data_IF_543909235805
#
_entry.id   IF_543909235805
#
_cell.length_a   1.000
_cell.length_b   1.000
_cell.length_c   1.000
_cell.angle_alpha   90.00
_cell.angle_beta   90.00
_cell.angle_gamma   90.00
#
_symmetry.space_group_name_H-M   'P 1'
#
loop_
_entity.id
_entity.type
_entity.pdbx_description
1 polymer ?
#
# COMPACT_ATOMS: atom_id res chain seq x y z
N UNK A 1 68.96 44.90 42.61
CA UNK A 1 68.33 43.82 42.02
C UNK A 1 67.79 44.77 40.20
N UNK A 2 67.57 44.95 39.46
CA UNK A 2 67.00 45.70 38.42
C UNK A 2 65.18 45.70 38.73
N UNK A 3 65.26 46.94 39.13
CA UNK A 3 63.60 46.53 39.09
C UNK A 3 62.72 46.38 37.80
N UNK A 4 62.63 46.45 37.32
CA UNK A 4 62.18 46.03 35.90
C UNK A 4 62.36 44.90 35.11
N UNK A 5 63.31 43.48 35.97
CA UNK A 5 63.23 42.24 35.44
C UNK A 5 61.86 41.50 34.79
N UNK A 6 61.07 41.67 35.29
CA UNK A 6 59.80 41.21 35.25
C UNK A 6 58.51 41.84 34.87
N UNK A 7 58.97 43.34 34.44
CA UNK A 7 57.90 44.37 33.72
C UNK A 7 58.37 44.19 32.10
N UNK A 8 56.70 44.22 31.52
CA UNK A 8 56.49 44.15 29.77
C UNK A 8 56.82 45.38 29.57
N UNK A 9 56.43 46.00 28.51
CA UNK A 9 56.55 47.20 27.67
C UNK A 9 55.39 47.93 28.42
N UNK A 10 54.42 47.19 28.62
CA UNK A 10 53.03 47.82 28.80
C UNK A 10 53.30 48.62 30.35
N UNK A 11 53.89 47.92 31.28
CA UNK A 11 53.89 47.95 32.53
C UNK A 11 54.86 48.96 33.25
N UNK A 12 55.58 49.04 31.91
CA UNK A 12 56.46 50.50 32.29
C UNK A 12 55.92 51.39 31.61
N UNK A 13 55.11 51.87 30.62
CA UNK A 13 54.18 52.96 30.43
C UNK A 13 53.29 53.68 31.12
N UNK A 14 52.73 52.44 32.09
CA UNK A 14 51.61 53.09 33.11
C UNK A 14 52.74 53.27 34.29
N UNK A 15 53.87 52.72 34.91
CA UNK A 15 54.52 53.28 35.45
C UNK A 15 55.34 55.10 35.18
N UNK A 16 55.50 54.87 33.51
CA UNK A 16 55.91 56.24 33.52
C UNK A 16 54.90 57.81 33.43
N UNK A 17 53.49 57.18 33.07
CA UNK A 17 52.54 58.09 32.93
C UNK A 17 52.49 58.31 34.31
N UNK A 18 51.86 57.37 35.52
CA UNK A 18 51.84 57.57 36.79
C UNK A 18 53.25 58.39 37.57
N UNK A 19 54.04 58.43 37.25
CA UNK A 19 55.43 59.47 37.37
C UNK A 19 55.41 61.01 36.76
N UNK A 20 54.10 61.29 35.81
CA UNK A 20 53.95 62.31 35.64
C UNK A 20 54.76 62.54 33.90
N UNK A 21 55.38 61.62 33.43
CA UNK A 21 56.22 61.23 31.93
C UNK A 21 55.59 60.91 30.99
N UNK A 22 55.35 61.80 29.81
CA UNK A 22 54.84 61.98 28.58
C UNK A 22 55.48 60.54 27.88
N UNK A 23 54.63 59.28 27.82
CA UNK A 23 55.04 57.96 26.87
C UNK A 23 54.30 57.89 25.89
N UNK A 24 55.04 57.90 24.34
CA UNK A 24 54.27 57.08 23.71
C UNK A 24 54.44 55.89 23.01
N UNK A 25 53.38 54.91 22.46
CA UNK A 25 53.64 53.37 22.12
C UNK A 25 54.54 53.27 21.10
N UNK A 26 55.53 54.24 20.02
CA UNK A 26 56.82 53.89 19.30
C UNK A 26 58.22 53.79 20.58
N UNK A 27 57.67 54.42 21.72
CA UNK A 27 59.30 54.16 22.68
C UNK A 27 59.48 52.87 22.91
N UNK A 28 60.70 52.18 22.64
CA UNK A 28 61.39 51.37 23.33
C UNK A 28 61.52 50.97 24.60
N UNK A 29 61.28 49.42 25.32
CA UNK A 29 61.75 48.81 26.29
C UNK A 29 62.75 49.95 26.90
N UNK A 30 63.57 49.70 26.27
CA UNK A 30 64.88 50.90 26.51
C UNK A 30 64.60 52.29 26.66
N UNK A 31 63.82 52.68 26.21
CA UNK A 31 63.57 54.30 26.27
C UNK A 31 62.98 54.71 27.47
N UNK A 32 61.75 53.74 27.44
CA UNK A 32 60.90 53.78 28.94
C UNK A 32 61.66 53.83 30.00
N UNK A 33 62.21 52.67 30.17
CA UNK A 33 63.14 52.68 31.19
C UNK A 33 64.25 54.03 31.37
N UNK A 34 65.05 54.23 30.53
CA UNK A 34 65.26 55.63 30.66
C UNK A 34 64.77 56.79 31.24
N UNK A 35 63.37 57.16 30.44
CA UNK A 35 62.93 58.24 30.88
C UNK A 35 62.12 57.83 32.42
N UNK A 36 61.87 56.64 33.05
CA UNK A 36 61.51 56.15 34.28
C UNK A 36 62.47 57.07 34.77
N UNK A 37 63.73 56.86 34.79
CA UNK A 37 65.31 56.83 35.67
C UNK A 37 65.87 58.25 35.55
N UNK A 38 64.53 58.94 34.77
CA UNK A 38 65.47 60.64 34.62
C UNK A 38 64.19 61.58 35.30
N UNK A 39 63.36 60.62 35.90
CA UNK A 39 62.19 61.57 36.44
C UNK A 39 62.54 62.20 37.43
N UNK A 40 62.35 63.43 38.01
CA UNK A 40 62.50 64.39 39.16
C UNK A 40 61.72 63.60 40.17
N UNK A 41 60.28 62.85 39.87
CA UNK A 41 59.72 62.01 41.25
C UNK A 41 60.27 60.74 41.28
N UNK A 42 61.16 60.13 40.41
CA UNK A 42 62.00 58.94 40.81
C UNK A 42 62.37 58.51 42.31
N UNK A 43 61.55 57.48 43.00
CA UNK A 43 62.07 57.08 44.07
C UNK A 43 62.02 55.72 43.61
N UNK A 44 63.26 54.73 44.16
CA UNK A 44 63.42 53.48 43.69
C UNK A 44 62.13 53.10 44.19
N UNK A 45 62.13 52.63 45.58
CA UNK A 45 61.09 52.25 46.38
C UNK A 45 59.55 52.25 46.18
N UNK A 46 59.40 53.71 45.72
CA UNK A 46 58.38 53.66 45.73
C UNK A 46 58.06 53.33 44.33
N UNK A 47 58.71 53.52 43.23
CA UNK A 47 58.87 52.96 41.82
C UNK A 47 58.80 51.37 41.96
N UNK A 48 59.24 50.52 42.56
CA UNK A 48 59.31 49.26 42.56
C UNK A 48 58.12 49.04 42.93
N UNK A 49 57.72 49.11 44.21
CA UNK A 49 56.16 49.59 44.85
C UNK A 49 54.94 49.51 43.72
N UNK A 50 55.46 50.32 43.31
CA UNK A 50 54.28 50.69 41.92
C UNK A 50 54.21 49.68 40.81
N UNK A 51 55.09 49.19 40.36
CA UNK A 51 55.63 48.38 39.78
C UNK A 51 55.47 47.08 39.80
N UNK A 52 55.35 46.40 40.96
CA UNK A 52 55.16 45.22 41.81
C UNK A 52 53.58 45.39 42.05
N UNK A 53 52.62 46.35 41.83
CA UNK A 53 51.02 46.48 41.79
C UNK A 53 50.67 46.80 40.73
N UNK A 54 51.73 47.12 39.73
CA UNK A 54 51.10 46.79 38.01
C UNK A 54 51.01 45.79 37.48
N UNK A 55 52.07 45.00 38.20
CA UNK A 55 52.70 43.34 37.45
C UNK A 55 51.63 42.59 37.87
N UNK A 56 51.32 42.70 39.37
CA UNK A 56 50.29 41.90 39.87
C UNK A 56 49.44 41.79 39.49
N UNK A 57 48.66 43.26 39.35
CA UNK A 57 46.93 43.51 38.79
C UNK A 57 47.17 42.57 37.10
N UNK A 58 48.16 42.89 36.77
CA UNK A 58 48.14 42.39 35.28
C UNK A 58 48.39 40.95 35.28
N UNK A 59 48.60 40.32 36.23
CA UNK A 59 48.43 38.83 36.39
C UNK A 59 47.16 38.42 37.09
N UNK A 60 46.90 38.93 37.79
CA UNK A 60 45.43 38.91 38.34
C UNK A 60 44.19 39.03 37.15
N UNK A 61 44.00 40.00 36.43
CA UNK A 61 43.82 40.34 34.92
C UNK A 61 43.62 39.20 34.00
N UNK A 62 45.02 38.57 34.17
CA UNK A 62 44.84 37.32 33.18
C UNK A 62 44.38 36.14 33.52
N UNK A 63 44.63 36.09 34.93
CA UNK A 63 44.29 34.83 35.84
C UNK A 63 42.38 34.46 35.73
N UNK A 64 41.61 35.75 35.98
CA UNK A 64 40.44 36.27 36.32
C UNK A 64 39.58 35.86 34.29
N UNK A 65 40.68 36.35 33.37
CA UNK A 65 40.57 35.99 31.84
C UNK A 65 40.90 34.48 31.68
N UNK A 66 41.37 34.01 31.94
CA UNK A 66 41.71 32.52 31.76
C UNK A 66 40.70 31.48 32.30
N UNK A 67 40.48 31.96 33.53
CA UNK A 67 39.32 31.53 34.29
C UNK A 67 38.15 31.29 33.93
N UNK A 68 37.68 32.35 33.03
CA UNK A 68 36.50 32.93 32.66
C UNK A 68 36.43 31.89 31.10
N UNK A 69 37.36 31.73 30.53
CA UNK A 69 37.58 31.26 29.42
C UNK A 69 37.02 29.39 29.50
N UNK A 70 37.83 29.10 30.81
CA UNK A 70 38.06 28.06 31.11
C UNK A 70 36.24 27.27 31.61
N UNK A 71 35.47 28.20 32.67
CA UNK A 71 33.97 28.33 32.53
C UNK A 71 33.41 28.34 31.51
N UNK A 72 33.33 28.79 30.42
CA UNK A 72 32.67 29.24 29.22
C UNK A 72 32.85 27.70 28.61
N UNK A 73 34.38 27.21 28.51
CA UNK A 73 34.17 26.16 27.79
C UNK A 73 33.87 24.96 28.70
N UNK A 74 33.62 24.94 29.57
CA UNK A 74 32.94 24.07 30.72
C UNK A 74 31.26 24.33 30.37
N UNK A 75 30.79 25.49 30.49
CA UNK A 75 29.59 25.52 30.50
C UNK A 75 29.28 24.97 28.72
N UNK A 76 29.82 25.49 27.90
CA UNK A 76 29.25 24.88 25.95
C UNK A 76 29.48 23.20 26.31
N UNK A 77 30.50 22.80 26.94
CA UNK A 77 30.67 21.49 27.07
C UNK A 77 29.36 20.90 27.57
N UNK A 78 29.12 21.33 28.88
CA UNK A 78 27.61 20.59 29.50
C UNK A 78 26.82 20.93 28.74
N UNK A 79 26.33 22.42 28.00
CA UNK A 79 25.39 22.32 27.44
C UNK A 79 25.23 21.32 26.07
N UNK A 80 26.42 20.94 25.36
CA UNK A 80 26.40 19.62 24.42
C UNK A 80 26.38 18.57 24.85
N UNK A 81 26.31 18.09 26.17
CA UNK A 81 26.01 17.03 26.60
C UNK A 81 24.48 16.79 27.12
N UNK A 82 23.97 18.15 27.47
CA UNK A 82 22.76 17.77 28.05
C UNK A 82 21.95 17.85 26.16
N UNK A 83 22.35 18.34 25.81
CA UNK A 83 21.18 18.33 24.02
C UNK A 83 21.91 16.71 23.68
N UNK A 84 22.49 16.56 24.05
CA UNK A 84 22.96 14.91 23.36
C UNK A 84 22.33 14.19 24.25
N UNK A 85 21.94 14.09 25.40
CA UNK A 85 21.18 13.95 26.42
C UNK A 85 19.55 13.52 26.02
N UNK A 86 19.00 15.29 25.51
CA UNK A 86 18.05 15.52 25.23
C UNK A 86 17.78 14.88 23.72
N UNK A 87 18.28 14.84 23.06
CA UNK A 87 18.33 13.78 21.70
C UNK A 87 18.22 12.63 21.64
N UNK A 88 19.04 11.91 22.47
CA UNK A 88 18.94 10.53 22.59
C UNK A 88 17.53 10.44 23.53
N UNK A 89 16.95 10.94 24.66
CA UNK A 89 15.96 10.55 25.06
C UNK A 89 14.59 11.01 24.39
N UNK A 90 14.70 11.51 23.26
CA UNK A 90 13.41 11.84 21.83
C UNK A 90 13.70 10.54 20.91
N UNK A 91 14.78 10.38 20.52
CA UNK A 91 15.14 8.70 20.00
C UNK A 91 14.55 7.44 20.29
N UNK A 92 14.63 7.70 21.78
CA UNK A 92 13.66 6.20 22.69
C UNK A 92 12.56 6.48 22.70
N UNK A 93 11.85 8.13 22.84
CA UNK A 93 10.24 7.86 22.49
C UNK A 93 10.08 7.76 21.46
N UNK A 94 10.73 8.08 20.06
CA UNK A 94 9.59 7.68 18.92
C UNK A 94 9.84 6.31 18.92
N UNK A 95 10.96 5.61 19.16
CA UNK A 95 11.13 3.87 18.58
C UNK A 95 10.04 3.48 20.02
N UNK A 96 9.91 3.84 20.74
CA UNK A 96 8.78 3.41 21.62
C UNK A 96 7.40 3.58 21.19
N UNK A 97 7.12 4.98 20.95
CA UNK A 97 5.62 5.30 19.82
C UNK A 97 5.62 4.48 18.66
N UNK A 98 6.77 4.03 18.17
CA UNK A 98 6.30 3.42 16.39
C UNK A 98 6.48 1.68 16.84
N UNK A 99 7.11 1.43 18.07
CA UNK A 99 6.76 0.46 18.43
C UNK A 99 4.98 -0.08 19.37
N UNK A 100 4.99 0.73 20.17
CA UNK A 100 3.46 1.03 20.23
C UNK A 100 2.04 0.75 19.34
N UNK A 101 2.34 1.63 18.23
CA UNK A 101 1.82 1.88 16.99
C UNK A 101 1.48 0.84 16.10
N UNK A 102 2.89 0.00 15.84
CA UNK A 102 2.95 -1.49 15.00
C UNK A 102 2.18 -2.40 16.34
N UNK A 103 2.25 -2.19 17.52
CA UNK A 103 1.40 -3.10 17.97
C UNK A 103 -0.18 -3.46 18.42
N UNK A 104 -0.84 -1.65 17.78
CA UNK A 104 -1.75 -0.96 18.11
C UNK A 104 -2.72 -1.30 16.66
N UNK A 105 -1.46 -1.97 15.34
CA UNK A 105 -2.35 -2.19 14.11
C UNK A 105 -2.01 -3.40 13.90
N UNK A 106 -1.52 -4.52 14.87
CA UNK A 106 -1.79 -5.75 14.93
C UNK A 106 -2.53 -6.30 15.45
N UNK A 107 -3.39 -5.43 16.59
CA UNK A 107 -4.42 -5.66 17.41
C UNK A 107 -5.73 -5.19 16.66
N UNK A 108 -5.38 -4.48 16.03
CA UNK A 108 -6.65 -3.53 14.96
C UNK A 108 -6.70 -4.97 13.57
N UNK A 109 -5.55 -5.30 12.94
CA UNK A 109 -6.17 -6.54 12.12
C UNK A 109 -6.34 -7.94 13.23
N UNK A 110 -6.09 -8.01 13.69
CA UNK A 110 -6.63 -9.33 14.60
C UNK A 110 -8.08 -9.09 15.12
N UNK A 111 -8.45 -7.65 15.49
CA UNK A 111 -9.90 -7.85 15.50
C UNK A 111 -10.81 -7.58 14.53
N UNK A 112 -10.17 -7.10 13.12
CA UNK A 112 -11.04 -7.06 11.71
C UNK A 112 -11.17 -8.50 11.25
N UNK A 113 -9.85 -9.22 11.12
CA UNK A 113 -10.27 -10.72 11.23
C UNK A 113 -11.37 -11.45 11.69
N UNK A 114 -11.20 -11.37 12.90
CA UNK A 114 -12.44 -11.62 14.03
C UNK A 114 -13.67 -11.65 13.70
N UNK A 115 -14.04 -10.13 12.83
CA UNK A 115 -15.18 -9.27 12.68
C UNK A 115 -15.35 -9.84 11.13
N UNK A 116 -14.78 -10.31 10.38
CA UNK A 116 -14.97 -10.61 8.72
C UNK A 116 -15.18 -12.13 9.23
N UNK A 117 -14.24 -13.07 9.79
CA UNK A 117 -14.83 -13.96 10.21
C UNK A 117 -16.38 -14.30 10.86
N UNK A 118 -16.67 -13.64 11.66
CA UNK A 118 -18.13 -13.49 12.65
C UNK A 118 -18.93 -13.40 11.31
N UNK A 119 -18.73 -12.35 10.11
CA UNK A 119 -19.76 -11.69 9.42
C UNK A 119 -19.56 -12.99 8.22
N UNK A 120 -19.20 -13.65 7.78
CA UNK A 120 -18.96 -14.81 6.95
C UNK A 120 -19.89 -15.89 7.64
N UNK A 121 -19.16 -16.20 8.59
CA UNK A 121 -20.03 -17.34 9.45
C UNK A 121 -22.00 -17.12 9.59
N UNK A 122 -22.01 -15.59 9.92
CA UNK A 122 -23.25 -15.49 9.72
C UNK A 122 -24.11 -15.32 7.88
N UNK A 123 -23.63 -15.37 7.19
CA UNK A 123 -23.59 -14.64 5.58
C UNK A 123 -23.85 -16.42 5.51
N UNK A 124 -22.84 -17.43 6.00
CA UNK A 124 -23.26 -18.65 5.36
C UNK A 124 -24.59 -19.46 6.23
N UNK A 125 -25.02 -19.19 7.46
CA UNK A 125 -25.90 -19.54 8.15
C UNK A 125 -27.61 -19.14 7.51
N UNK A 126 -26.86 -17.51 6.91
CA UNK A 126 -28.09 -16.67 5.83
C UNK A 126 -28.93 -17.88 4.95
N UNK A 127 -27.30 -18.02 3.97
CA UNK A 127 -27.74 -18.86 2.96
C UNK A 127 -28.34 -19.83 2.84
N UNK A 128 -28.09 -20.58 4.25
CA UNK A 128 -28.85 -22.00 4.21
C UNK A 128 -30.08 -21.89 4.65
N UNK A 129 -30.58 -20.70 5.72
CA UNK A 129 -32.14 -20.79 5.81
C UNK A 129 -32.14 -20.58 4.47
N UNK A 130 -31.89 -19.66 3.33
CA UNK A 130 -32.56 -19.25 2.47
C UNK A 130 -32.74 -20.54 1.22
N UNK A 131 -32.07 -21.33 1.65
CA UNK A 131 -32.09 -22.63 0.63
C UNK A 131 -32.85 -23.40 1.55
N UNK A 132 -33.30 -24.09 2.50
CA UNK A 132 -33.92 -24.42 2.82
C UNK A 132 -35.55 -23.98 3.16
N UNK A 133 -35.71 -22.66 3.00
CA UNK A 133 -36.95 -22.26 2.24
C UNK A 133 -37.48 -22.15 0.86
N UNK A 134 -36.44 -22.00 -0.01
CA UNK A 134 -36.71 -22.17 -1.10
C UNK A 134 -37.19 -23.28 -1.38
N UNK A 135 -36.46 -24.43 -0.81
CA UNK A 135 -36.98 -26.18 -0.65
C UNK A 135 -38.19 -26.75 -0.54
N UNK A 136 -38.57 -25.68 0.63
CA UNK A 136 -39.70 -25.97 1.32
C UNK A 136 -40.66 -25.46 0.24
N UNK A 137 -40.86 -23.89 -0.41
CA UNK A 137 -41.37 -23.56 -1.40
C UNK A 137 -41.88 -24.19 -2.43
N UNK A 138 -40.43 -24.90 -3.40
CA UNK A 138 -40.83 -25.77 -4.08
C UNK A 138 -41.79 -27.07 -4.11
N UNK A 139 -41.30 -27.48 -2.75
CA UNK A 139 -42.11 -29.07 -2.52
C UNK A 139 -43.78 -28.34 -2.13
N UNK A 140 -44.00 -27.11 -1.49
CA UNK A 140 -45.25 -26.75 -2.11
C UNK A 140 -45.71 -26.17 -2.97
N UNK A 141 -45.05 -25.44 -3.49
CA UNK A 141 -45.82 -25.70 -5.42
C UNK A 141 -45.75 -26.77 -6.03
N UNK A 142 -44.75 -27.86 -5.79
CA UNK A 142 -45.23 -29.17 -6.39
C UNK A 142 -46.53 -29.82 -5.95
N UNK A 143 -46.63 -29.96 -4.61
CA UNK A 143 -48.04 -30.46 -4.37
C UNK A 143 -49.09 -29.94 -4.74
N UNK A 144 -49.14 -28.75 -4.85
CA UNK A 144 -50.16 -27.37 -5.88
C UNK A 144 -50.25 -28.32 -6.69
N UNK A 145 -49.43 -28.22 -7.37
CA UNK A 145 -49.39 -28.81 -9.16
C UNK A 145 -50.01 -30.05 -9.48
N UNK A 146 -49.58 -30.70 -8.23
CA UNK A 146 -50.07 -32.23 -8.40
C UNK A 146 -51.82 -32.45 -8.43
N UNK A 147 -52.37 -31.48 -7.17
CA UNK A 147 -53.60 -31.16 -7.34
C UNK A 147 -54.39 -30.57 -8.01
N UNK A 148 -53.43 -29.54 -8.77
CA UNK A 148 -54.38 -28.76 -10.19
C UNK A 148 -54.30 -29.94 -11.38
N UNK A 149 -53.59 -30.97 -11.96
CA UNK A 149 -53.60 -31.75 -12.91
C UNK A 149 -54.67 -32.90 -12.30
N UNK A 150 -54.86 -33.31 -10.70
CA UNK A 150 -55.98 -34.00 -10.60
C UNK A 150 -56.80 -33.64 -10.44
N UNK A 151 -57.49 -32.36 -10.63
CA UNK A 151 -58.34 -31.64 -11.01
C UNK A 151 -59.19 -31.70 -12.48
N UNK A 152 -57.93 -31.10 -13.66
CA UNK A 152 -57.82 -31.15 -14.92
C UNK A 152 -58.22 -32.28 -15.42
N UNK A 153 -57.59 -33.59 -14.24
CA UNK A 153 -57.84 -34.88 -15.61
C UNK A 153 -59.47 -35.34 -14.73
N UNK A 154 -60.08 -34.83 -14.32
CA UNK A 154 -61.25 -34.94 -13.63
C UNK A 154 -62.75 -34.34 -14.43
N UNK A 155 -61.96 -33.02 -15.19
CA UNK A 155 -62.74 -32.18 -16.00
C UNK A 155 -62.71 -32.48 -17.41
N UNK A 156 -61.24 -33.90 -17.50
CA UNK A 156 -61.13 -34.07 -19.47
C UNK A 156 -61.81 -35.43 -19.99
N UNK A 157 -62.56 -36.19 -18.20
CA UNK A 157 -63.30 -37.10 -18.95
C UNK A 157 -65.12 -37.18 -19.51
N UNK A 158 -65.35 -35.69 -19.78
CA UNK A 158 -66.49 -35.36 -20.74
C UNK A 158 -65.38 -34.44 -21.64
N UNK A 159 -65.22 -35.63 -22.77
CA UNK A 159 -65.47 -35.66 -24.50
C UNK A 159 -64.58 -36.21 -25.42
N UNK A 160 -65.78 -37.03 -25.67
CA UNK A 160 -65.36 -37.27 -27.09
C UNK A 160 -64.43 -38.54 -27.54
N UNK A 161 -65.12 -39.94 -27.45
CA UNK A 161 -64.84 -40.74 -28.30
C UNK A 161 -64.75 -40.34 -29.39
N UNK A 162 -63.54 -40.88 -30.57
CA UNK A 162 -63.64 -41.12 -31.95
C UNK A 162 -62.10 -41.15 -32.67
N UNK A 163 -61.66 -41.94 -33.49
CA UNK A 163 -61.13 -42.95 -34.23
C UNK A 163 -59.63 -42.87 -33.73
N UNK A 164 -59.69 -43.83 -34.01
CA UNK A 164 -58.39 -45.49 -34.67
C UNK A 164 -57.49 -44.77 -35.37
N UNK A 165 -56.10 -45.19 -34.57
CA UNK A 165 -55.63 -46.66 -35.34
C UNK A 165 -54.56 -45.63 -36.47
N UNK A 166 -53.38 -45.44 -36.16
CA UNK A 166 -52.36 -46.51 -37.18
C UNK A 166 -50.91 -46.77 -36.31
N UNK A 167 -50.30 -47.38 -36.20
CA UNK A 167 -49.08 -48.49 -35.85
C UNK A 167 -48.11 -47.90 -34.71
N UNK A 168 -48.21 -48.39 -34.08
CA UNK A 168 -47.01 -49.24 -32.60
C UNK A 168 -46.15 -49.66 -33.67
N UNK A 169 -45.16 -48.96 -33.69
CA UNK A 169 -43.53 -49.45 -34.19
C UNK A 169 -42.48 -48.50 -33.00
N UNK A 170 -41.80 -49.06 -32.51
CA UNK A 170 -41.01 -49.21 -31.59
C UNK A 170 -40.06 -47.75 -31.76
N UNK A 171 -40.43 -46.78 -30.74
CA UNK A 171 -39.60 -45.72 -31.25
C UNK A 171 -39.05 -45.93 -29.50
N UNK A 172 -37.20 -45.97 -29.47
CA UNK A 172 -36.80 -45.98 -28.08
C UNK A 172 -36.94 -44.14 -27.94
N UNK A 173 -37.07 -43.89 -26.61
CA UNK A 173 -37.48 -42.36 -26.34
C UNK A 173 -36.19 -42.00 -26.40
N UNK A 174 -35.78 -40.75 -27.76
CA UNK A 174 -34.84 -40.05 -28.32
C UNK A 174 -34.79 -39.49 -27.55
N UNK A 175 -33.73 -39.38 -26.29
CA UNK A 175 -33.62 -38.34 -25.27
C UNK A 175 -33.19 -37.34 -26.07
N UNK A 176 -33.56 -35.86 -26.18
CA UNK A 176 -33.70 -34.87 -26.84
C UNK A 176 -32.89 -33.74 -25.98
N UNK A 177 -31.43 -33.13 -26.86
CA UNK A 177 -30.33 -32.59 -25.79
C UNK A 177 -31.01 -31.40 -25.29
N UNK A 178 -31.77 -31.08 -25.40
CA UNK A 178 -33.01 -30.02 -24.74
C UNK A 178 -33.13 -29.78 -23.10
N UNK A 179 -32.99 -31.44 -22.78
CA UNK A 179 -33.30 -31.79 -21.55
C UNK A 179 -31.71 -31.95 -20.84
N UNK A 180 -30.87 -32.38 -21.62
CA UNK A 180 -28.83 -32.70 -20.94
C UNK A 180 -28.30 -31.27 -20.83
N UNK A 181 -28.94 -30.20 -21.72
CA UNK A 181 -28.03 -29.15 -21.39
C UNK A 181 -29.14 -28.11 -20.92
N UNK A 182 -28.43 -27.21 -19.85
CA UNK A 182 -28.78 -26.04 -19.41
C UNK A 182 -28.26 -25.12 -20.44
N UNK A 183 -29.10 -24.04 -20.56
CA UNK A 183 -29.28 -22.65 -21.44
C UNK A 183 -28.52 -22.11 -21.31
N UNK A 184 -27.09 -22.05 -21.98
CA UNK A 184 -26.13 -20.61 -21.48
C UNK A 184 -26.58 -19.31 -21.07
N UNK A 185 -26.21 -18.94 -20.18
CA UNK A 185 -26.31 -17.27 -19.67
C UNK A 185 -24.97 -16.53 -20.22
N UNK A 186 -25.20 -15.89 -21.04
CA UNK A 186 -23.97 -14.93 -21.77
C UNK A 186 -22.72 -14.16 -21.22
N UNK A 187 -23.18 -14.63 -19.51
CA UNK A 187 -21.72 -13.92 -18.82
C UNK A 187 -20.41 -14.49 -18.13
N UNK A 188 -21.00 -15.94 -18.01
CA UNK A 188 -20.09 -16.43 -17.07
C UNK A 188 -19.58 -17.93 -17.45
N UNK A 189 -20.28 -18.03 -18.90
CA UNK A 189 -19.44 -19.74 -19.44
C UNK A 189 -18.99 -19.27 -20.58
N UNK A 190 -17.73 -19.87 -20.51
CA UNK A 190 -16.57 -20.14 -21.80
C UNK A 190 -17.52 -20.95 -23.20
N UNK A 191 -17.86 -19.93 -24.10
CA UNK A 191 -18.49 -20.97 -25.06
C UNK A 191 -17.63 -21.99 -25.58
N UNK A 192 -16.79 -21.83 -25.48
CA UNK A 192 -15.75 -22.50 -26.11
C UNK A 192 -15.92 -24.47 -25.83
N UNK A 193 -15.81 -24.48 -24.23
CA UNK A 193 -16.22 -25.42 -23.78
C UNK A 193 -17.51 -26.19 -23.89
N UNK A 194 -18.28 -25.00 -23.77
CA UNK A 194 -20.22 -25.74 -23.60
C UNK A 194 -19.62 -26.07 -25.13
N UNK A 195 -19.37 -25.75 -26.83
CA UNK A 195 -19.21 -26.60 -27.85
C UNK A 195 -19.04 -27.34 -27.83
N UNK A 196 -17.74 -27.88 -26.84
CA UNK A 196 -16.63 -28.99 -26.49
C UNK A 196 -17.66 -30.13 -26.23
N UNK A 197 -18.69 -29.78 -25.34
CA UNK A 197 -19.55 -30.65 -24.22
C UNK A 197 -20.61 -30.92 -25.25
N UNK A 198 -21.45 -30.46 -25.86
CA UNK A 198 -22.09 -30.28 -27.11
C UNK A 198 -22.20 -31.47 -27.96
N UNK A 199 -20.77 -31.05 -28.63
CA UNK A 199 -20.01 -32.14 -29.73
C UNK A 199 -20.41 -33.37 -28.99
N UNK A 200 -19.58 -33.83 -28.20
CA UNK A 200 -19.39 -34.87 -27.51
C UNK A 200 -20.74 -35.73 -27.00
N UNK A 201 -20.97 -35.04 -26.33
CA UNK A 201 -23.03 -34.89 -26.36
C UNK A 201 -23.47 -35.69 -28.00
N UNK A 202 -23.57 -34.90 -28.35
CA UNK A 202 -24.27 -34.96 -29.82
C UNK A 202 -23.81 -36.01 -30.80
N UNK A 203 -22.32 -36.54 -30.19
CA UNK A 203 -21.74 -37.70 -30.54
C UNK A 203 -22.00 -38.69 -30.00
N UNK A 204 -22.26 -38.77 -28.59
CA UNK A 204 -22.49 -39.86 -27.35
C UNK A 204 -24.52 -40.11 -27.44
N UNK A 205 -25.33 -39.13 -27.97
CA UNK A 205 -26.65 -39.34 -28.40
C UNK A 205 -26.96 -39.96 -29.74
N UNK A 206 -26.07 -40.58 -30.85
CA UNK A 206 -25.72 -40.95 -32.26
C UNK A 206 -26.78 -39.68 -33.30
N UNK A 207 -26.90 -38.47 -32.84
CA UNK A 207 -27.36 -37.41 -33.70
C UNK A 207 -27.16 -37.17 -34.85
N UNK A 208 -27.49 -37.14 -35.63
CA UNK A 208 -27.26 -36.97 -37.27
C UNK A 208 -26.45 -35.44 -37.55
N UNK A 209 -25.32 -35.24 -37.86
CA UNK A 209 -24.62 -34.34 -38.02
C UNK A 209 -25.12 -33.27 -39.06
N UNK A 210 -25.97 -33.18 -39.76
CA UNK A 210 -26.69 -32.46 -40.73
C UNK A 210 -28.37 -32.12 -39.89
N UNK A 211 -28.00 -31.64 -38.33
CA UNK A 211 -29.09 -31.79 -37.72
C UNK A 211 -28.33 -30.77 -36.01
N UNK A 212 -26.86 -30.90 -36.11
CA UNK A 212 -26.54 -30.39 -35.00
C UNK A 212 -26.83 -28.93 -34.73
N UNK A 213 -26.72 -28.23 -36.18
CA UNK A 213 -26.56 -27.02 -36.18
C UNK A 213 -27.96 -26.37 -35.59
N UNK A 214 -29.03 -26.87 -36.18
CA UNK A 214 -30.42 -26.87 -36.06
C UNK A 214 -30.45 -26.93 -34.03
N UNK A 215 -29.69 -27.87 -33.40
CA UNK A 215 -30.12 -28.18 -32.10
C UNK A 215 -29.22 -26.73 -31.22
N UNK A 216 -28.11 -26.90 -31.97
CA UNK A 216 -27.08 -25.98 -31.67
C UNK A 216 -27.94 -24.48 -31.22
N UNK A 217 -28.54 -24.10 -32.45
CA UNK A 217 -29.07 -22.75 -32.26
C UNK A 217 -30.12 -22.72 -31.05
N UNK A 218 -31.31 -23.82 -30.83
CA UNK A 218 -32.08 -23.47 -29.81
C UNK A 218 -31.33 -23.76 -27.94
N UNK A 219 -30.25 -23.61 -28.30
CA UNK A 219 -29.72 -23.95 -27.16
C UNK A 219 -28.63 -22.80 -27.04
N UNK A 220 -28.23 -21.94 -27.86
CA UNK A 220 -27.34 -20.73 -27.66
C UNK A 220 -27.83 -19.25 -27.25
N UNK A 221 -26.91 -18.74 -27.08
CA UNK A 221 -27.81 -17.16 -26.38
C UNK A 221 -28.04 -16.58 -27.59
N UNK A 222 -29.30 -15.52 -27.97
CA UNK A 222 -29.59 -14.23 -28.99
C UNK A 222 -28.57 -14.13 -29.40
N UNK A 223 -27.33 -12.99 -28.78
CA UNK A 223 -26.50 -12.77 -29.39
C UNK A 223 -25.42 -13.51 -30.43
N UNK A 224 -25.71 -14.66 -30.11
CA UNK A 224 -24.26 -15.59 -30.78
C UNK A 224 -25.53 -16.71 -31.90
N UNK A 225 -26.14 -16.52 -31.58
CA UNK A 225 -27.23 -17.01 -32.68
C UNK A 225 -27.45 -16.64 -33.81
N UNK A 226 -27.70 -15.06 -33.77
CA UNK A 226 -27.74 -13.80 -34.80
C UNK A 226 -26.35 -14.10 -35.72
N UNK A 227 -25.05 -14.15 -35.08
CA UNK A 227 -24.20 -14.66 -35.96
C UNK A 227 -23.83 -15.30 -37.13
N UNK A 228 -24.44 -16.77 -36.50
CA UNK A 228 -25.26 -17.90 -37.32
C UNK A 228 -26.18 -17.24 -37.84
N UNK A 229 -27.15 -17.01 -37.57
CA UNK A 229 -28.35 -16.41 -38.77
C UNK A 229 -27.73 -15.72 -40.05
N UNK A 230 -26.85 -14.72 -39.44
CA UNK A 230 -26.12 -13.90 -40.85
C UNK A 230 -25.60 -14.81 -42.12
N UNK A 231 -25.10 -15.79 -41.61
CA UNK A 231 -24.61 -16.67 -42.77
C UNK A 231 -25.38 -16.83 -44.01
N UNK A 232 -25.57 -17.32 -45.01
CA UNK A 232 -26.18 -18.34 -46.20
C UNK A 232 -26.88 -19.23 -45.67
N UNK A 233 -27.70 -20.10 -46.08
CA UNK A 233 -28.38 -21.49 -45.81
C UNK A 233 -27.13 -22.17 -46.15
N UNK A 234 -26.33 -22.45 -47.25
CA UNK A 234 -25.29 -23.33 -47.41
C UNK A 234 -24.22 -23.47 -46.21
N UNK A 235 -24.11 -22.43 -46.17
CA UNK A 235 -23.04 -22.30 -44.71
C UNK A 235 -23.76 -22.74 -43.09
N UNK A 236 -25.08 -21.92 -42.99
CA UNK A 236 -25.19 -22.23 -41.66
C UNK A 236 -25.23 -23.13 -41.43
N UNK A 237 -26.14 -24.25 -42.09
CA UNK A 237 -26.87 -25.78 -42.54
C UNK A 237 -25.56 -26.93 -41.82
N UNK A 238 -24.55 -26.26 -42.20
CA UNK A 238 -23.25 -27.58 -42.31
C UNK A 238 -22.37 -27.38 -40.80
N UNK A 239 -22.48 -28.14 -39.71
CA UNK A 239 -21.60 -28.02 -38.64
C UNK A 239 -20.07 -27.84 -38.67
N UNK A 240 -19.70 -28.70 -39.83
CA UNK A 240 -17.99 -28.66 -40.07
C UNK A 240 -17.35 -27.05 -40.95
N UNK A 241 -18.60 -26.48 -41.50
CA UNK A 241 -18.29 -24.86 -42.07
C UNK A 241 -18.41 -24.12 -40.73
N UNK A 242 -19.35 -24.39 -39.95
CA UNK A 242 -19.89 -23.26 -38.99
C UNK A 242 -18.45 -23.26 -37.95
N UNK A 243 -17.73 -24.68 -37.14
CA UNK A 243 -17.01 -24.98 -37.23
C UNK A 243 -15.49 -24.08 -36.81
N UNK A 244 -15.28 -23.28 -37.90
CA UNK A 244 -14.16 -22.74 -38.11
C UNK A 244 -14.92 -20.95 -37.46
N UNK A 245 -15.73 -20.86 -37.57
CA UNK A 245 -16.41 -19.38 -37.22
C UNK A 245 -16.54 -19.53 -35.42
N UNK A 246 -16.59 -20.86 -34.89
CA UNK A 246 -16.54 -20.85 -33.72
C UNK A 246 -15.53 -20.68 -32.87
N UNK A 247 -13.85 -20.98 -33.82
CA UNK A 247 -13.08 -20.88 -33.60
C UNK A 247 -12.45 -19.92 -33.56
N UNK A 248 -12.82 -19.15 -34.66
CA UNK A 248 -12.52 -17.18 -34.42
C UNK A 248 -13.20 -16.36 -33.12
N UNK A 249 -14.76 -17.20 -33.43
CA UNK A 249 -15.18 -16.85 -31.21
C UNK A 249 -14.38 -16.85 -29.90
N UNK A 250 -13.75 -17.90 -30.01
CA UNK A 250 -13.27 -18.66 -28.98
C UNK A 250 -11.58 -17.27 -29.09
N UNK A 251 -10.82 -17.23 -30.02
CA UNK A 251 -9.93 -15.92 -30.28
C UNK A 251 -10.57 -14.45 -29.44
N UNK A 252 -11.61 -14.20 -30.30
CA UNK A 252 -12.40 -12.92 -29.61
C UNK A 252 -12.52 -12.82 -28.29
N UNK A 253 -12.97 -13.48 -27.93
CA UNK A 253 -13.08 -14.15 -26.13
C UNK A 253 -12.36 -14.01 -25.42
N UNK A 254 -11.39 -15.05 -26.11
CA UNK A 254 -10.06 -15.53 -25.25
C UNK A 254 -9.06 -14.19 -25.02
N UNK A 255 -8.94 -13.01 -26.14
CA UNK A 255 -8.09 -11.89 -26.19
C UNK A 255 -9.05 -10.74 -25.35
N UNK A 256 -10.13 -11.02 -25.01
CA UNK A 256 -11.24 -10.24 -24.19
C UNK A 256 -10.58 -10.36 -22.49
N UNK A 257 -9.87 -11.63 -22.15
CA UNK A 257 -9.51 -11.78 -20.93
C UNK A 257 -7.81 -11.33 -20.65
N UNK A 258 -7.08 -11.16 -21.87
CA UNK A 258 -5.76 -10.68 -21.44
C UNK A 258 -5.82 -9.55 -22.14
N UNK A 259 -6.06 -8.85 -21.11
CA UNK A 259 -5.13 -7.25 -21.41
C UNK A 259 -3.65 -7.35 -20.49
N UNK A 260 -2.74 -6.80 -20.86
CA UNK A 260 -1.73 -6.79 -19.81
C UNK A 260 -1.20 -6.30 -18.73
N UNK A 261 -0.63 -7.35 -17.80
CA UNK A 261 -0.44 -6.82 -16.56
C UNK A 261 1.41 -6.64 -16.96
N UNK A 262 2.14 -5.38 -16.41
CA UNK A 262 3.30 -5.53 -16.73
C UNK A 262 4.27 -4.58 -18.39
N UNK A 263 4.22 -3.00 -17.71
CA UNK A 263 5.55 -2.47 -18.23
C UNK A 263 5.35 -1.11 -17.24
N UNK A 264 5.22 -1.25 -16.63
CA UNK A 264 5.74 0.02 -15.39
C UNK A 264 7.24 -0.39 -14.67
N UNK A 265 8.38 -0.47 -15.10
CA UNK A 265 9.55 -0.31 -14.17
C UNK A 265 10.55 0.10 -14.93
N UNK A 266 10.67 0.84 -15.30
CA UNK A 266 12.20 1.75 -15.97
C UNK A 266 11.76 3.39 -16.09
N UNK A 267 12.01 3.79 -14.89
CA UNK A 267 12.60 4.87 -14.82
C UNK A 267 13.24 5.15 -13.86
N UNK A 268 14.55 5.66 -13.42
CA UNK A 268 15.53 6.07 -12.27
C UNK A 268 16.41 5.23 -11.91
N UNK A 269 17.33 4.64 -12.08
CA UNK A 269 18.82 4.53 -12.46
C UNK A 269 19.35 4.29 -13.53
#
# INVERSE_FOLDING_TARGET
MSIFAAARKCDLKILAEELGETVNDSHKLKDLKKIILASKEYDEESAKEWMNTIINERKEREEIAEQRRQEEIQMAERKRKEEEEIAERRRQDEIQIAEQKRQEEIELRKLEYKERKQKEEQEIEVRKLEYEERKRKGEMEFELQKIRLGAESRSLNSNSIANQNVNSMQIKPKLEIHHLMQKINSDENDISLYLIMFERLAKQAEILENTWVTHLLGLLPYDVAQLIAREPDEIANDYGEVNPYFTTLRKKFDHSLMKPQEKVQNEKN
#
